data_IF_500945659033
#
_entry.id   IF_500945659033
#
_cell.length_a   1.000
_cell.length_b   1.000
_cell.length_c   1.000
_cell.angle_alpha   90.00
_cell.angle_beta   90.00
_cell.angle_gamma   90.00
#
_symmetry.space_group_name_H-M   'P 1'
#
loop_
_entity.id
_entity.type
_entity.pdbx_description
1 polymer ?
#
# COMPACT_ATOMS: atom_id res chain seq x y z
N UNK A 1 -32.14 -30.45 -16.77
CA UNK A 1 -33.70 -30.64 -16.92
C UNK A 1 -34.26 -31.64 -17.98
N UNK A 2 -35.33 -32.36 -17.83
CA UNK A 2 -35.76 -33.66 -18.66
C UNK A 2 -36.27 -32.47 -19.88
N UNK A 3 -36.30 -32.62 -21.38
CA UNK A 3 -36.69 -32.27 -22.21
C UNK A 3 -38.47 -31.55 -22.02
N UNK A 4 -39.08 -32.24 -21.45
CA UNK A 4 -40.65 -32.11 -21.13
C UNK A 4 -40.58 -31.08 -20.56
N UNK A 5 -39.86 -30.93 -19.12
CA UNK A 5 -39.91 -29.79 -18.10
C UNK A 5 -39.07 -28.38 -18.78
N UNK A 6 -38.37 -28.64 -19.56
CA UNK A 6 -37.78 -27.64 -20.32
C UNK A 6 -38.64 -27.03 -21.27
N UNK A 7 -39.68 -27.53 -21.71
CA UNK A 7 -40.99 -27.30 -22.51
C UNK A 7 -42.06 -26.79 -21.67
N UNK A 8 -42.66 -26.95 -21.17
CA UNK A 8 -43.00 -26.47 -19.68
C UNK A 8 -42.82 -25.67 -18.67
N UNK A 9 -41.76 -25.27 -18.78
CA UNK A 9 -41.18 -23.72 -18.62
C UNK A 9 -40.96 -23.03 -19.48
N UNK A 10 -40.64 -23.19 -20.61
CA UNK A 10 -40.53 -22.54 -21.79
C UNK A 10 -41.87 -22.05 -22.13
N UNK A 11 -43.00 -23.13 -21.96
CA UNK A 11 -44.30 -22.54 -22.58
C UNK A 11 -45.06 -21.79 -21.19
N UNK A 12 -44.86 -21.95 -20.01
CA UNK A 12 -45.10 -21.14 -18.67
C UNK A 12 -44.67 -19.48 -18.74
N UNK A 13 -42.92 -19.80 -19.38
CA UNK A 13 -42.96 -18.20 -19.46
C UNK A 13 -43.25 -17.37 -20.54
N UNK A 14 -43.22 -18.16 -21.86
CA UNK A 14 -43.34 -17.50 -23.26
C UNK A 14 -45.21 -17.14 -22.75
N UNK A 15 -45.96 -17.81 -21.95
CA UNK A 15 -47.72 -17.29 -21.88
C UNK A 15 -47.23 -16.46 -20.67
N UNK A 16 -46.27 -15.73 -20.01
CA UNK A 16 -46.14 -14.75 -18.90
C UNK A 16 -45.46 -13.87 -20.06
N UNK A 17 -44.58 -13.42 -20.96
CA UNK A 17 -44.15 -12.60 -21.60
C UNK A 17 -44.83 -12.56 -22.79
N UNK A 18 -45.58 -13.10 -23.47
CA UNK A 18 -46.45 -12.96 -25.22
C UNK A 18 -48.10 -11.98 -24.79
N UNK A 19 -47.94 -11.31 -23.93
CA UNK A 19 -49.49 -11.12 -23.68
C UNK A 19 -50.29 -10.53 -24.82
N UNK A 20 -51.00 -11.82 -26.03
CA UNK A 20 -51.62 -11.56 -26.19
C UNK A 20 -53.16 -11.86 -25.35
N UNK A 21 -53.92 -10.88 -24.65
CA UNK A 21 -55.02 -10.78 -24.03
C UNK A 21 -54.92 -9.88 -24.06
N UNK A 22 -56.54 -9.33 -24.93
CA UNK A 22 -56.78 -8.05 -25.61
C UNK A 22 -56.62 -7.19 -23.78
N UNK A 23 -56.78 -6.27 -24.05
CA UNK A 23 -57.42 -4.90 -22.66
C UNK A 23 -58.62 -5.37 -22.83
N UNK A 24 -58.79 -6.09 -21.14
CA UNK A 24 -59.82 -5.74 -20.59
C UNK A 24 -59.82 -5.11 -18.99
N UNK A 25 -60.54 -4.25 -18.70
CA UNK A 25 -60.03 -3.27 -17.38
C UNK A 25 -60.45 -4.40 -16.22
N UNK A 26 -59.33 -5.10 -15.28
CA UNK A 26 -59.45 -5.23 -13.97
C UNK A 26 -58.07 -5.92 -13.81
N UNK A 27 -57.45 -5.22 -12.82
CA UNK A 27 -56.19 -6.04 -11.85
C UNK A 27 -56.29 -7.40 -11.53
N UNK A 28 -55.81 -8.43 -12.48
CA UNK A 28 -54.59 -9.52 -11.43
C UNK A 28 -53.60 -9.60 -12.54
N UNK A 29 -52.27 -9.48 -12.00
CA UNK A 29 -51.04 -9.83 -13.00
C UNK A 29 -50.90 -11.12 -13.66
N UNK A 30 -50.33 -10.62 -14.81
CA UNK A 30 -50.59 -12.58 -15.45
C UNK A 30 -49.21 -13.14 -14.17
N UNK A 31 -48.57 -12.58 -13.69
CA UNK A 31 -47.18 -12.67 -12.69
C UNK A 31 -48.02 -13.64 -11.43
N UNK A 32 -49.50 -13.43 -10.41
CA UNK A 32 -49.49 -13.98 -9.99
C UNK A 32 -50.04 -15.29 -10.32
N UNK A 33 -50.51 -15.63 -11.61
CA UNK A 33 -50.85 -17.10 -12.19
C UNK A 33 -49.60 -17.85 -12.42
N UNK A 34 -49.45 -17.22 -13.15
CA UNK A 34 -47.18 -17.97 -13.50
C UNK A 34 -46.74 -18.24 -12.39
N UNK A 35 -46.87 -17.72 -11.10
CA UNK A 35 -46.45 -17.82 -9.75
C UNK A 35 -46.48 -19.10 -8.92
N UNK A 36 -48.06 -19.02 -9.45
CA UNK A 36 -48.94 -20.34 -8.80
C UNK A 36 -48.85 -21.72 -9.36
N UNK A 37 -48.66 -21.18 -10.65
CA UNK A 37 -48.47 -22.72 -11.44
C UNK A 37 -47.04 -23.41 -10.91
N UNK A 38 -45.96 -22.54 -11.29
CA UNK A 38 -44.38 -22.44 -11.27
C UNK A 38 -44.18 -23.28 -9.54
N UNK A 39 -44.79 -22.58 -8.41
CA UNK A 39 -45.18 -23.03 -7.16
C UNK A 39 -45.61 -24.76 -7.23
N UNK A 40 -46.72 -24.63 -7.50
CA UNK A 40 -47.22 -26.02 -7.34
C UNK A 40 -46.50 -27.29 -8.30
N UNK A 41 -45.46 -26.87 -9.15
CA UNK A 41 -44.62 -27.56 -9.88
C UNK A 41 -43.23 -27.51 -9.55
N UNK A 42 -42.86 -26.85 -8.15
CA UNK A 42 -41.22 -27.04 -7.27
C UNK A 42 -40.62 -26.23 -8.11
N UNK A 43 -40.84 -25.20 -9.41
CA UNK A 43 -39.63 -25.15 -9.97
C UNK A 43 -39.24 -23.60 -10.38
N UNK A 44 -39.93 -22.88 -9.13
CA UNK A 44 -40.02 -21.62 -8.92
C UNK A 44 -38.14 -21.02 -8.88
N UNK A 45 -37.31 -21.58 -8.02
CA UNK A 45 -35.81 -21.68 -8.84
C UNK A 45 -35.28 -21.84 -9.52
N UNK A 46 -35.72 -22.46 -10.75
CA UNK A 46 -34.84 -22.54 -12.27
C UNK A 46 -35.65 -21.27 -12.98
N UNK A 47 -36.89 -21.40 -12.75
CA UNK A 47 -37.78 -19.89 -12.92
C UNK A 47 -37.16 -18.42 -13.14
N UNK A 48 -36.70 -18.47 -12.10
CA UNK A 48 -35.75 -17.09 -11.48
C UNK A 48 -34.51 -16.93 -12.36
N UNK A 49 -33.42 -18.30 -12.43
CA UNK A 49 -32.33 -18.34 -12.98
C UNK A 49 -32.66 -17.95 -14.53
N UNK A 50 -33.65 -19.15 -15.30
CA UNK A 50 -34.22 -18.36 -16.07
C UNK A 50 -34.24 -16.86 -16.82
N UNK A 51 -34.99 -16.48 -16.09
CA UNK A 51 -35.60 -15.23 -15.83
C UNK A 51 -34.51 -14.08 -15.46
N UNK A 52 -33.57 -14.69 -15.18
CA UNK A 52 -32.08 -13.89 -14.51
C UNK A 52 -30.98 -13.74 -16.03
N UNK A 53 -31.04 -14.91 -16.32
CA UNK A 53 -30.17 -15.32 -17.95
C UNK A 53 -30.43 -14.62 -18.56
N UNK A 54 -31.88 -14.46 -19.05
CA UNK A 54 -33.02 -13.81 -20.18
C UNK A 54 -33.22 -12.41 -19.43
N UNK A 55 -32.32 -11.54 -19.34
CA UNK A 55 -32.68 -10.42 -18.70
C UNK A 55 -33.92 -10.05 -18.22
N UNK A 56 -34.90 -10.84 -18.00
CA UNK A 56 -36.25 -10.49 -17.48
C UNK A 56 -35.87 -10.30 -15.82
N UNK A 57 -35.59 -9.21 -15.47
CA UNK A 57 -34.90 -9.05 -14.08
C UNK A 57 -36.67 -8.56 -13.34
N UNK A 58 -37.62 -8.29 -13.77
CA UNK A 58 -39.00 -7.56 -13.22
C UNK A 58 -40.03 -9.00 -12.51
N UNK A 59 -39.87 -10.16 -13.83
CA UNK A 59 -40.49 -11.13 -13.49
C UNK A 59 -39.31 -11.80 -12.63
N UNK A 60 -38.33 -12.17 -12.50
CA UNK A 60 -37.43 -12.54 -11.69
C UNK A 60 -37.84 -12.29 -10.05
N UNK A 61 -37.77 -11.04 -10.51
CA UNK A 61 -38.52 -10.05 -8.79
C UNK A 61 -39.72 -10.48 -8.27
N UNK A 62 -41.04 -10.75 -8.71
CA UNK A 62 -41.96 -10.77 -8.79
C UNK A 62 -41.78 -12.51 -7.97
N UNK A 63 -41.05 -13.43 -8.86
CA UNK A 63 -41.00 -14.54 -8.37
C UNK A 63 -40.58 -14.56 -6.91
N UNK A 64 -39.21 -14.22 -6.92
CA UNK A 64 -38.56 -13.89 -5.68
C UNK A 64 -39.42 -13.18 -4.30
N UNK A 65 -39.68 -12.09 -4.76
CA UNK A 65 -40.86 -11.66 -3.60
C UNK A 65 -41.52 -12.23 -3.07
N UNK A 66 -42.15 -13.17 -4.22
CA UNK A 66 -43.51 -13.84 -3.87
C UNK A 66 -42.97 -15.20 -2.58
N UNK A 67 -42.31 -16.01 -3.58
CA UNK A 67 -41.62 -17.36 -3.27
C UNK A 67 -40.48 -17.63 -2.56
N UNK A 68 -39.35 -17.03 -3.24
CA UNK A 68 -37.86 -16.84 -2.77
C UNK A 68 -37.05 -15.94 -2.37
N UNK A 69 -37.74 -15.67 -1.12
CA UNK A 69 -36.85 -14.22 -0.85
C UNK A 69 -34.69 -14.38 -0.52
N UNK A 70 -34.43 -15.50 0.18
CA UNK A 70 -33.06 -16.01 -0.12
C UNK A 70 -32.85 -15.56 -1.62
N UNK A 71 -33.06 -15.90 -2.79
CA UNK A 71 -32.33 -15.17 -4.22
C UNK A 71 -32.29 -14.36 -4.36
N UNK A 72 -33.30 -13.72 -3.66
CA UNK A 72 -33.32 -11.41 -4.57
C UNK A 72 -32.49 -10.73 -3.89
N UNK A 73 -30.59 -11.13 -3.28
CA UNK A 73 -29.67 -10.69 -3.38
C UNK A 73 -29.09 -10.50 -4.32
N UNK A 74 -28.87 -12.04 -5.05
CA UNK A 74 -28.35 -12.68 -6.20
C UNK A 74 -29.44 -12.06 -7.64
N UNK A 75 -30.34 -11.75 -7.47
CA UNK A 75 -31.15 -10.73 -8.69
C UNK A 75 -30.73 -9.74 -8.93
N UNK A 76 -30.35 -8.75 -7.52
CA UNK A 76 -30.34 -7.74 -7.49
C UNK A 76 -28.73 -7.51 -7.66
N UNK A 77 -27.87 -8.70 -7.51
CA UNK A 77 -25.99 -8.29 -8.47
C UNK A 77 -26.45 -8.41 -10.32
N UNK A 78 -27.00 -9.65 -10.32
CA UNK A 78 -26.87 -9.80 -11.86
C UNK A 78 -27.93 -8.51 -12.70
N UNK A 79 -29.20 -7.92 -11.72
CA UNK A 79 -29.25 -6.32 -11.92
C UNK A 79 -28.41 -5.71 -12.01
N UNK A 80 -27.23 -5.56 -11.12
CA UNK A 80 -26.72 -4.36 -11.23
C UNK A 80 -25.58 -4.67 -12.47
N UNK A 81 -24.83 -5.33 -12.30
CA UNK A 81 -23.90 -6.16 -13.12
C UNK A 81 -24.92 -5.61 -14.95
N UNK A 82 -26.13 -5.65 -15.19
CA UNK A 82 -26.72 -5.47 -16.71
C UNK A 82 -27.06 -3.71 -16.80
N UNK A 83 -26.85 -3.46 -15.39
CA UNK A 83 -26.88 -1.93 -15.83
C UNK A 83 -25.99 -0.98 -15.74
N UNK A 84 -24.31 -1.80 -15.28
CA UNK A 84 -23.51 -1.62 -15.29
C UNK A 84 -22.76 -1.21 -16.73
N UNK A 85 -23.68 -2.92 -17.07
CA UNK A 85 -23.08 -2.59 -19.08
C UNK A 85 -23.66 -1.38 -19.78
N UNK A 86 -25.17 -1.27 -19.49
CA UNK A 86 -26.00 -0.46 -19.98
C UNK A 86 -25.77 1.03 -19.50
N UNK A 87 -24.42 1.54 -18.65
CA UNK A 87 -23.73 2.84 -18.36
C UNK A 87 -24.54 3.45 -17.33
N UNK A 88 -25.99 2.74 -16.71
CA UNK A 88 -26.69 3.24 -15.76
C UNK A 88 -25.97 3.16 -14.38
N UNK A 89 -25.30 4.01 -13.97
CA UNK A 89 -24.52 3.81 -13.07
C UNK A 89 -25.49 4.00 -11.63
N UNK A 90 -25.79 5.23 -11.69
CA UNK A 90 -26.85 5.95 -10.61
C UNK A 90 -28.27 4.36 -10.14
N UNK A 91 -28.46 3.91 -10.93
CA UNK A 91 -29.37 2.69 -11.02
C UNK A 91 -28.20 1.51 -10.36
N UNK A 92 -27.23 1.29 -10.80
CA UNK A 92 -26.66 -0.10 -10.80
C UNK A 92 -25.96 0.38 -8.93
N UNK A 93 -25.51 1.40 -8.64
CA UNK A 93 -25.46 1.38 -7.51
C UNK A 93 -26.16 0.81 -5.84
N UNK A 94 -27.11 1.61 -6.48
CA UNK A 94 -28.60 0.81 -5.50
C UNK A 94 -29.14 -0.56 -5.29
N UNK A 95 -28.80 -1.28 -6.58
CA UNK A 95 -28.91 -2.45 -7.32
C UNK A 95 -27.72 -3.41 -6.06
N UNK A 96 -26.78 -2.82 -6.44
CA UNK A 96 -25.59 -3.42 -5.91
C UNK A 96 -25.75 -3.30 -3.87
N UNK A 97 -25.65 -1.92 -3.69
CA UNK A 97 -26.16 -2.15 -2.33
C UNK A 97 -27.33 -2.87 -1.65
N UNK A 98 -28.56 -3.04 -2.43
CA UNK A 98 -29.74 -3.47 -2.34
C UNK A 98 -28.84 -5.15 -2.44
N UNK A 99 -28.24 -5.71 -3.35
CA UNK A 99 -27.89 -7.06 -2.98
C UNK A 99 -26.64 -7.14 -1.38
N UNK A 100 -26.32 -6.44 -0.92
CA UNK A 100 -25.53 -6.14 -0.21
C UNK A 100 -24.11 -6.34 -0.14
N UNK A 101 -23.91 -5.95 -1.34
CA UNK A 101 -22.34 -6.03 -1.92
C UNK A 101 -21.80 -4.57 -2.41
N UNK A 102 -21.64 -3.83 -1.62
CA UNK A 102 -21.41 -2.08 -1.54
C UNK A 102 -20.15 -2.18 -2.20
N UNK A 103 -19.15 -2.74 -1.89
CA UNK A 103 -17.71 -2.88 -2.26
C UNK A 103 -17.77 -2.70 -3.79
N UNK A 104 -18.78 -3.81 -4.39
CA UNK A 104 -19.17 -3.64 -5.47
C UNK A 104 -19.51 -2.61 -6.37
N UNK A 105 -20.49 -1.68 -5.57
CA UNK A 105 -20.59 -0.87 -5.67
C UNK A 105 -19.49 0.44 -6.09
N UNK A 106 -18.55 0.39 -5.04
CA UNK A 106 -17.59 1.58 -4.73
C UNK A 106 -16.33 1.16 -5.94
N UNK A 107 -16.00 0.00 -6.45
CA UNK A 107 -14.99 -0.70 -7.40
C UNK A 107 -15.64 -0.09 -8.91
N UNK A 108 -16.86 -0.62 -8.87
CA UNK A 108 -17.51 0.24 -10.17
C UNK A 108 -17.25 2.05 -10.40
N UNK A 109 -17.31 2.90 -9.71
CA UNK A 109 -17.47 4.34 -10.20
C UNK A 109 -15.55 4.98 -9.71
N UNK A 110 -14.93 3.63 -9.24
CA UNK A 110 -12.92 4.14 -8.86
C UNK A 110 -12.91 2.97 -10.40
N UNK A 111 -13.73 2.35 -11.28
CA UNK A 111 -13.08 1.78 -12.53
C UNK A 111 -13.35 3.03 -13.86
N UNK A 112 -14.88 3.44 -13.23
CA UNK A 112 -15.01 4.73 -14.08
C UNK A 112 -14.47 6.06 -13.64
N UNK A 113 -12.95 6.05 -12.86
CA UNK A 113 -12.30 7.39 -12.25
C UNK A 113 -13.55 8.57 -11.58
N UNK A 114 -14.75 8.06 -11.33
CA UNK A 114 -15.92 9.11 -10.32
C UNK A 114 -15.02 9.08 -9.11
N UNK A 115 -14.19 9.84 -8.43
CA UNK A 115 -13.61 9.48 -7.24
C UNK A 115 -14.51 9.76 -6.14
N UNK A 116 -15.50 11.11 -6.38
CA UNK A 116 -16.38 11.42 -5.53
C UNK A 116 -17.41 10.41 -4.97
N UNK A 117 -17.98 9.85 -6.24
CA UNK A 117 -19.00 8.73 -6.21
C UNK A 117 -18.77 7.93 -5.01
N UNK A 118 -17.21 7.47 -5.57
CA UNK A 118 -16.86 6.20 -5.02
C UNK A 118 -16.40 6.82 -3.27
N UNK A 119 -15.88 7.79 -2.84
CA UNK A 119 -15.85 8.37 -1.94
C UNK A 119 -17.31 8.39 -0.90
N UNK A 120 -18.14 8.87 -1.58
CA UNK A 120 -19.44 8.83 -1.11
C UNK A 120 -20.00 7.55 -0.67
N UNK A 121 -20.00 6.64 -1.28
CA UNK A 121 -20.48 5.47 -1.13
C UNK A 121 -19.82 4.44 -0.35
N UNK A 122 -18.44 4.49 -0.04
CA UNK A 122 -17.88 4.07 0.39
C UNK A 122 -17.79 4.49 2.20
N UNK A 123 -18.10 5.67 2.31
CA UNK A 123 -18.16 6.39 3.38
C UNK A 123 -19.21 6.06 3.94
N UNK A 124 -20.76 5.87 3.18
CA UNK A 124 -21.99 5.84 3.76
C UNK A 124 -22.29 4.12 4.14
N UNK A 125 -21.87 3.54 3.05
CA UNK A 125 -22.11 1.50 3.11
C UNK A 125 -20.36 1.05 3.39
N UNK A 126 -19.77 1.04 2.82
CA UNK A 126 -18.11 0.71 3.45
C UNK A 126 -17.36 1.20 3.84
N UNK A 127 -17.57 1.85 5.06
CA UNK A 127 -15.96 2.94 5.60
C UNK A 127 -14.46 1.58 5.47
N UNK A 128 -14.62 0.56 5.33
CA UNK A 128 -13.76 -0.31 5.25
C UNK A 128 -12.48 0.24 3.46
N UNK A 129 -13.49 -0.07 3.29
CA UNK A 129 -13.39 0.76 1.60
C UNK A 129 -12.44 2.09 1.18
N UNK A 130 -12.88 2.78 2.19
CA UNK A 130 -12.26 4.24 2.29
C UNK A 130 -10.90 4.59 2.04
N UNK A 131 -9.98 3.74 2.78
CA UNK A 131 -8.44 3.99 2.47
C UNK A 131 -8.04 4.27 1.34
N UNK A 132 -9.03 2.55 0.54
CA UNK A 132 -8.62 2.10 -0.83
C UNK A 132 -8.86 3.23 -1.79
N UNK A 133 -10.26 3.73 -1.85
CA UNK A 133 -10.54 4.91 -2.70
C UNK A 133 -9.35 5.95 -2.00
N UNK A 134 -9.14 6.49 -1.51
CA UNK A 134 -8.60 7.96 -0.71
C UNK A 134 -6.70 7.74 -1.29
N UNK A 135 -6.79 5.74 -1.46
CA UNK A 135 -5.09 5.80 -2.20
C UNK A 135 -5.55 6.04 -3.63
N UNK A 136 -6.43 5.55 -4.30
CA UNK A 136 -6.51 5.91 -5.46
C UNK A 136 -6.69 7.28 -6.18
N UNK A 137 -7.42 8.30 -5.23
CA UNK A 137 -7.43 9.42 -5.39
C UNK A 137 -6.24 10.30 -5.49
N UNK A 138 -5.35 9.90 -4.63
CA UNK A 138 -3.77 10.49 -4.12
C UNK A 138 -3.05 9.89 -5.61
N UNK A 139 -2.83 8.59 -6.01
CA UNK A 139 -2.56 8.28 -6.91
C UNK A 139 -2.78 9.35 -8.44
N UNK A 140 -3.96 9.56 -8.56
CA UNK A 140 -4.54 10.26 -9.51
C UNK A 140 -3.88 11.82 -9.71
N UNK A 141 -3.56 12.37 -7.97
CA UNK A 141 -3.20 13.57 -7.87
C UNK A 141 -2.16 13.71 -8.00
N UNK A 142 -1.17 12.33 -8.28
CA UNK A 142 0.14 11.97 -8.27
C UNK A 142 0.38 12.19 -9.96
N UNK A 143 -0.26 12.08 -10.88
CA UNK A 143 -0.37 12.02 -12.02
C UNK A 143 -0.22 12.97 -12.83
N UNK A 144 -1.33 14.40 -11.79
CA UNK A 144 -1.45 15.62 -11.86
C UNK A 144 -0.54 16.42 -11.88
N UNK A 145 0.49 16.15 -11.25
CA UNK A 145 1.78 16.89 -9.97
C UNK A 145 0.82 17.97 -9.08
N UNK A 146 -0.34 17.35 -8.75
CA UNK A 146 -1.25 17.93 -7.48
C UNK A 146 -0.95 17.25 -6.19
N UNK A 147 0.11 17.51 -5.83
CA UNK A 147 1.15 16.95 -4.31
C UNK A 147 0.33 17.17 -3.27
N UNK A 148 -0.32 18.73 -3.02
CA UNK A 148 -0.95 18.84 -1.83
C UNK A 148 -2.57 18.27 -2.12
N UNK A 149 -2.90 17.89 -2.51
CA UNK A 149 -3.96 16.65 -2.83
C UNK A 149 -3.50 15.67 -2.55
N UNK A 150 -2.87 14.77 -2.97
CA UNK A 150 -2.16 13.39 -2.93
C UNK A 150 -1.86 13.59 -1.51
N UNK A 151 -1.41 14.55 -0.99
CA UNK A 151 -0.65 14.20 0.82
C UNK A 151 -2.15 14.18 1.89
N UNK A 152 -3.12 15.35 1.27
CA UNK A 152 -4.36 15.20 2.11
C UNK A 152 -4.84 13.71 1.94
N UNK A 153 -5.27 13.58 0.92
CA UNK A 153 -5.50 12.33 0.71
C UNK A 153 -4.82 10.63 1.55
N UNK A 154 -3.94 11.18 1.67
CA UNK A 154 -3.03 9.65 1.99
C UNK A 154 -2.99 9.69 3.47
N UNK A 155 -2.68 11.09 4.00
CA UNK A 155 -3.05 11.69 5.08
C UNK A 155 -4.40 11.07 6.30
N UNK A 156 -5.45 10.84 5.22
CA UNK A 156 -6.58 10.60 5.32
C UNK A 156 -6.98 9.20 5.02
N UNK A 157 -6.25 8.75 4.91
CA UNK A 157 -6.20 7.04 4.63
C UNK A 157 -5.36 6.48 5.60
N UNK A 158 -4.62 6.96 6.20
CA UNK A 158 -3.19 6.80 7.59
C UNK A 158 -2.24 5.93 6.74
N UNK A 159 -2.00 6.69 5.78
CA UNK A 159 -1.28 5.92 5.01
C UNK A 159 0.29 6.86 4.11
N UNK A 160 0.84 7.67 5.37
CA UNK A 160 1.74 8.76 4.88
C UNK A 160 2.65 7.76 4.45
N UNK A 161 2.80 6.87 4.49
CA UNK A 161 4.14 5.98 4.02
C UNK A 161 4.39 5.76 2.66
N UNK A 162 3.46 5.93 1.89
CA UNK A 162 2.97 5.50 0.20
C UNK A 162 3.64 6.82 -0.41
N UNK A 163 4.40 7.66 0.26
CA UNK A 163 4.45 9.05 -0.65
C UNK A 163 6.05 8.92 -1.64
N UNK A 164 5.73 9.25 -2.89
CA UNK A 164 6.86 9.15 -3.89
C UNK A 164 7.86 9.54 -3.02
N UNK A 165 9.41 8.65 -4.23
CA UNK A 165 10.45 8.84 -3.84
C UNK A 165 10.69 10.17 -4.36
N UNK A 166 10.00 11.02 -5.90
CA UNK A 166 10.10 12.40 -5.74
C UNK A 166 10.44 13.45 -4.80
N UNK A 167 9.85 13.11 -3.90
CA UNK A 167 9.43 14.23 -2.60
C UNK A 167 10.49 13.95 -1.28
N UNK A 168 11.48 14.00 -1.52
CA UNK A 168 12.37 13.88 -0.28
C UNK A 168 12.56 14.87 0.58
N UNK A 169 11.95 16.17 0.29
CA UNK A 169 11.99 17.08 0.55
C UNK A 169 10.85 17.55 1.81
N UNK A 170 9.84 16.80 1.46
CA UNK A 170 7.77 16.61 1.78
C UNK A 170 8.38 15.33 2.37
N UNK A 171 9.08 14.45 2.19
CA UNK A 171 9.51 13.07 3.24
C UNK A 171 10.19 13.35 4.20
N UNK A 172 11.14 14.14 3.61
CA UNK A 172 11.82 14.65 5.26
C UNK A 172 10.87 15.79 5.95
N UNK A 173 9.76 16.63 5.25
CA UNK A 173 9.23 17.35 6.64
C UNK A 173 8.36 16.61 7.10
N UNK A 174 7.90 15.41 6.81
CA UNK A 174 6.80 14.51 7.43
C UNK A 174 7.57 13.68 8.52
N UNK A 175 8.71 13.44 8.24
CA UNK A 175 9.69 12.46 8.88
C UNK A 175 9.42 13.43 10.25
N UNK A 176 10.35 14.85 9.80
CA UNK A 176 10.39 16.14 11.00
C UNK A 176 8.97 16.00 11.94
N UNK A 177 8.00 16.20 11.30
CA UNK A 177 6.57 16.82 11.86
C UNK A 177 5.98 15.67 12.33
N UNK A 178 6.20 14.69 12.00
CA UNK A 178 5.43 13.12 12.97
C UNK A 178 6.61 12.25 13.39
N UNK A 179 7.88 12.12 13.01
CA UNK A 179 8.86 11.28 13.67
C UNK A 179 9.99 12.02 14.03
N UNK A 180 10.16 13.35 14.62
CA UNK A 180 10.91 14.16 15.04
C UNK A 180 12.39 13.52 15.72
N UNK A 181 11.79 12.56 16.69
CA UNK A 181 12.89 12.01 17.12
C UNK A 181 14.16 11.32 16.11
N UNK A 182 13.12 10.73 15.23
CA UNK A 182 14.33 9.82 13.82
C UNK A 182 14.84 10.95 12.93
N UNK A 183 14.03 11.92 12.66
CA UNK A 183 14.20 13.00 11.89
C UNK A 183 16.01 13.91 12.47
N UNK A 184 15.71 13.69 13.88
CA UNK A 184 17.21 14.56 14.34
C UNK A 184 18.62 13.58 13.90
N UNK A 185 19.20 14.28 13.56
CA UNK A 185 20.32 14.06 12.90
C UNK A 185 21.19 13.08 11.46
N UNK A 186 19.73 13.25 10.67
CA UNK A 186 19.59 12.60 9.58
C UNK A 186 20.44 13.72 8.88
N UNK A 187 19.94 14.92 8.77
CA UNK A 187 20.55 15.93 8.32
C UNK A 187 22.19 16.17 8.42
N UNK A 188 22.46 16.29 9.58
CA UNK A 188 23.92 16.26 10.08
C UNK A 188 24.94 15.13 9.24
N UNK A 189 24.44 14.12 9.32
CA UNK A 189 25.30 12.78 8.53
C UNK A 189 24.94 13.11 6.79
N UNK A 190 23.77 13.41 6.29
CA UNK A 190 23.64 13.53 4.80
C UNK A 190 24.51 14.91 4.65
N UNK A 191 24.75 16.06 5.50
CA UNK A 191 25.72 17.20 5.91
C UNK A 191 26.97 16.58 5.07
N UNK A 192 27.65 15.71 6.39
CA UNK A 192 29.06 15.20 6.29
C UNK A 192 29.29 14.67 4.87
N UNK A 193 28.43 13.00 4.48
CA UNK A 193 28.43 12.60 3.52
C UNK A 193 28.33 13.27 2.51
N UNK A 194 27.73 14.51 2.06
CA UNK A 194 27.26 15.12 0.46
C UNK A 194 28.55 15.90 0.40
N UNK A 195 28.78 16.65 1.87
CA UNK A 195 30.57 17.60 1.73
C UNK A 195 31.75 16.40 1.08
N UNK A 196 31.82 15.75 1.90
CA UNK A 196 33.00 14.06 1.17
C UNK A 196 32.38 13.70 -0.14
N UNK A 197 31.09 13.54 -0.51
CA UNK A 197 31.03 13.09 -2.07
C UNK A 197 31.45 14.49 -2.72
N UNK A 198 31.45 15.53 -2.77
CA UNK A 198 32.29 16.95 -3.21
C UNK A 198 33.25 17.05 -3.28
N UNK A 199 34.03 16.81 -2.18
CA UNK A 199 35.78 16.63 -2.31
C UNK A 199 36.09 15.54 -3.26
N UNK A 200 35.54 13.77 -2.91
CA UNK A 200 35.95 12.96 -3.08
C UNK A 200 35.96 13.38 -5.17
N UNK A 201 34.80 14.16 -5.69
CA UNK A 201 33.91 14.46 -6.82
C UNK A 201 35.38 15.46 -7.36
N UNK A 202 36.05 16.45 -6.79
CA UNK A 202 37.02 17.20 -7.15
C UNK A 202 38.12 16.76 -7.12
N UNK A 203 38.53 15.46 -6.17
CA UNK A 203 39.76 15.04 -5.81
C UNK A 203 39.45 13.70 -7.10
N UNK A 204 38.48 13.60 -7.78
CA UNK A 204 38.77 12.58 -8.92
C UNK A 204 38.99 13.51 -10.31
N UNK A 205 38.63 14.58 -10.06
CA UNK A 205 38.92 15.42 -11.31
C UNK A 205 40.64 16.41 -11.31
N UNK A 206 41.39 16.28 -10.15
CA UNK A 206 42.34 16.55 -9.70
C UNK A 206 43.18 14.98 -9.74
N UNK A 207 42.92 14.08 -9.53
CA UNK A 207 43.52 12.88 -9.50
C UNK A 207 43.99 12.45 -8.37
N UNK A 208 44.27 13.35 -7.31
CA UNK A 208 44.87 13.12 -5.98
C UNK A 208 43.64 13.33 -4.97
N UNK A 209 44.17 12.77 -3.35
CA UNK A 209 43.08 12.52 -2.69
C UNK A 209 43.91 13.33 -1.43
N UNK A 210 45.22 14.14 -1.63
CA UNK A 210 46.03 14.76 -0.31
C UNK A 210 45.07 16.11 -0.04
N UNK A 211 44.58 16.56 -1.02
CA UNK A 211 44.02 17.72 -0.26
C UNK A 211 42.31 17.45 0.45
N UNK A 212 42.32 16.57 0.97
CA UNK A 212 40.54 16.18 1.51
C UNK A 212 41.18 16.37 3.04
N UNK A 213 40.69 17.01 3.89
CA UNK A 213 40.05 17.06 5.03
C UNK A 213 39.46 15.84 5.65
N UNK A 214 40.09 15.06 6.77
CA UNK A 214 39.73 13.57 7.00
C UNK A 214 38.79 13.93 8.75
N UNK A 215 38.82 14.98 9.52
CA UNK A 215 38.73 15.46 10.45
C UNK A 215 37.68 15.04 11.20
N UNK A 216 36.32 14.90 10.01
CA UNK A 216 34.49 14.49 10.15
C UNK A 216 34.71 12.68 10.26
N UNK A 217 35.69 12.34 9.73
CA UNK A 217 36.16 10.67 9.39
C UNK A 217 36.48 10.16 10.98
N UNK A 218 37.30 11.00 11.78
CA UNK A 218 38.29 10.08 12.30
C UNK A 218 37.61 8.83 13.24
N UNK A 219 36.33 9.48 13.67
CA UNK A 219 35.57 8.47 14.67
C UNK A 219 34.77 7.24 13.96
N UNK A 220 35.52 6.90 12.52
CA UNK A 220 34.48 5.95 11.95
C UNK A 220 35.40 5.12 11.44
N UNK A 221 34.78 3.93 10.88
CA UNK A 221 35.25 2.85 10.45
C UNK A 221 35.40 3.43 8.61
N UNK A 222 35.38 4.12 7.87
CA UNK A 222 34.95 4.40 6.74
C UNK A 222 36.90 5.06 6.33
N UNK A 223 37.31 3.90 5.49
CA UNK A 223 38.87 4.63 4.78
C UNK A 223 38.83 5.88 4.19
N UNK A 224 40.08 6.34 4.20
CA UNK A 224 40.58 7.84 4.47
C UNK A 224 41.67 7.67 2.55
N UNK A 225 42.55 6.33 2.71
CA UNK A 225 42.71 6.41 1.41
C UNK A 225 41.99 5.48 0.46
N UNK A 226 41.04 5.75 -0.61
CA UNK A 226 40.16 4.76 -1.23
C UNK A 226 40.89 4.99 -2.91
N UNK A 227 40.86 3.79 -3.55
CA UNK A 227 41.53 4.25 -5.09
C UNK A 227 40.53 4.78 -5.95
N UNK A 228 40.80 6.33 -6.26
CA UNK A 228 40.23 7.28 -7.04
C UNK A 228 39.28 6.48 -8.58
N UNK A 229 38.26 6.70 -8.82
CA UNK A 229 37.73 6.01 -10.48
C UNK A 229 38.54 7.30 -11.03
N UNK A 230 38.44 7.09 -12.74
CA UNK A 230 38.67 7.31 -13.85
C UNK A 230 38.03 8.80 -14.36
N UNK A 231 36.22 8.53 -13.94
CA UNK A 231 35.06 9.30 -14.49
C UNK A 231 34.55 9.17 -12.96
N UNK A 232 34.08 10.40 -12.42
CA UNK A 232 32.43 10.75 -11.85
C UNK A 232 31.58 10.06 -12.24
N UNK A 233 31.13 9.37 -10.98
CA UNK A 233 29.91 8.53 -11.61
C UNK A 233 28.40 9.20 -11.88
N UNK A 234 28.21 10.37 -11.20
CA UNK A 234 27.59 11.22 -11.59
C UNK A 234 27.81 12.45 -12.23
N UNK A 235 26.20 12.96 -12.71
CA UNK A 235 25.86 13.77 -13.82
C UNK A 235 26.85 15.26 -13.34
N UNK A 236 27.01 16.13 -13.66
CA UNK A 236 27.27 17.70 -13.10
C UNK A 236 25.76 17.99 -13.10
N UNK A 237 25.16 18.01 -13.37
CA UNK A 237 23.49 18.96 -12.71
C UNK A 237 23.71 18.23 -11.58
N UNK A 238 23.64 17.27 -10.75
CA UNK A 238 23.27 16.70 -9.88
C UNK A 238 24.30 16.95 -8.86
N UNK A 239 25.34 16.61 -9.29
CA UNK A 239 26.71 17.52 -8.36
C UNK A 239 26.27 18.83 -8.19
N UNK A 240 25.94 19.95 -9.09
CA UNK A 240 25.31 21.26 -8.76
C UNK A 240 24.38 21.31 -8.23
N UNK A 241 23.78 20.33 -7.67
CA UNK A 241 22.31 20.39 -7.05
C UNK A 241 22.75 20.09 -5.47
N UNK A 242 23.44 18.99 -5.62
CA UNK A 242 24.18 18.61 -3.98
C UNK A 242 25.19 19.75 -3.45
N UNK A 243 25.43 20.16 -4.45
CA UNK A 243 26.25 21.74 -4.03
C UNK A 243 25.63 22.51 -3.67
N UNK A 244 24.28 23.14 -3.78
CA UNK A 244 23.70 24.29 -3.50
C UNK A 244 22.69 23.48 -2.46
N UNK A 245 22.36 22.43 -2.44
CA UNK A 245 22.05 22.40 -1.41
C UNK A 245 22.95 22.01 0.08
N UNK A 246 24.18 22.27 -0.11
CA UNK A 246 25.28 21.73 1.10
C UNK A 246 25.47 23.33 1.65
N UNK A 247 25.76 24.02 0.22
CA UNK A 247 25.50 25.51 0.55
C UNK A 247 24.49 26.14 1.48
N UNK A 248 23.48 26.01 0.87
CA UNK A 248 22.88 26.24 1.56
C UNK A 248 22.27 25.86 3.38
N UNK A 249 22.77 24.52 3.41
CA UNK A 249 22.40 24.12 5.28
C UNK A 249 24.11 24.78 5.70
N UNK A 250 24.87 24.80 4.95
CA UNK A 250 26.14 25.47 5.47
C UNK A 250 25.66 26.94 6.25
N UNK A 251 25.08 27.67 5.97
CA UNK A 251 24.08 29.06 6.17
C UNK A 251 23.41 28.59 7.22
N UNK A 252 22.69 27.51 7.58
CA UNK A 252 22.00 27.33 8.67
C UNK A 252 22.52 26.91 9.79
N UNK A 253 22.41 27.51 11.18
CA UNK A 253 23.30 27.64 12.08
C UNK A 253 21.95 26.55 13.24
N UNK A 254 21.35 25.76 12.77
CA UNK A 254 20.75 24.61 13.65
C UNK A 254 21.06 23.24 13.40
N UNK A 255 21.99 23.21 12.22
CA UNK A 255 21.99 21.68 11.84
C UNK A 255 23.60 21.62 12.48
N UNK A 256 23.54 20.63 13.66
CA UNK A 256 24.76 20.08 14.28
C UNK A 256 26.00 19.21 12.99
N UNK A 257 26.84 20.24 12.88
CA UNK A 257 28.16 19.09 11.28
C UNK A 257 28.91 18.01 11.94
N UNK A 258 27.96 17.60 12.54
CA UNK A 258 28.76 16.24 13.26
C UNK A 258 28.30 14.59 13.12
N UNK A 259 28.78 13.93 13.09
CA UNK A 259 28.24 12.47 12.68
C UNK A 259 28.07 11.93 14.01
N UNK A 260 26.51 11.11 14.15
CA UNK A 260 26.18 10.57 15.49
C UNK A 260 27.00 9.99 15.76
N UNK A 261 27.78 9.73 17.37
CA UNK A 261 28.32 9.08 18.07
C UNK A 261 27.52 8.17 18.65
N UNK A 262 27.66 7.04 19.16
CA UNK A 262 27.64 5.89 20.17
C UNK A 262 27.68 6.19 21.14
N UNK A 263 27.32 6.22 22.67
CA UNK A 263 27.20 6.03 24.01
C UNK A 263 28.64 5.52 24.12
N UNK A 264 29.12 3.99 24.06
CA UNK A 264 29.88 3.38 24.34
C UNK A 264 31.66 3.48 23.74
N UNK A 265 31.16 3.23 21.96
CA UNK A 265 32.39 3.78 21.58
C UNK A 265 32.90 4.55 21.28
N UNK A 266 32.05 5.74 21.87
CA UNK A 266 32.55 7.16 20.84
C UNK A 266 32.62 7.15 19.88
N UNK A 267 32.01 6.42 18.59
CA UNK A 267 32.46 5.80 17.40
C UNK A 267 31.01 6.42 16.67
N UNK A 268 31.30 6.80 15.31
CA UNK A 268 29.81 6.84 13.96
C UNK A 268 29.55 5.40 14.55
N UNK A 269 27.97 5.86 14.94
CA UNK A 269 26.95 4.87 15.31
C UNK A 269 26.70 3.62 14.18
N UNK A 270 26.89 3.80 13.16
CA UNK A 270 26.77 2.50 11.89
C UNK A 270 28.35 2.16 11.72
N UNK A 271 29.34 2.68 12.56
CA UNK A 271 30.82 1.60 12.09
C UNK A 271 30.81 0.30 12.77
N UNK A 272 30.92 -0.52 11.93
CA UNK A 272 31.19 -1.51 12.22
C UNK A 272 32.30 -2.04 12.94
N UNK A 273 33.66 -0.91 12.57
CA UNK A 273 34.89 -1.41 13.44
C UNK A 273 34.77 -0.37 14.06
N UNK A 274 35.44 -0.86 15.48
CA UNK A 274 35.79 0.73 16.43
C UNK A 274 37.48 0.99 15.85
N UNK A 275 37.96 2.15 15.24
CA UNK A 275 38.89 2.61 15.10
C UNK A 275 39.80 2.27 16.01
N UNK A 276 39.28 2.89 17.36
CA UNK A 276 40.13 3.03 18.54
C UNK A 276 40.80 1.69 19.60
N UNK A 277 39.96 0.66 18.97
CA UNK A 277 40.36 -0.71 19.44
C UNK A 277 40.44 -1.76 18.45
N UNK A 278 40.16 -1.62 17.61
CA UNK A 278 40.28 -2.61 16.03
C UNK A 278 38.86 -3.61 16.11
N UNK A 279 38.25 -3.34 17.55
CA UNK A 279 37.17 -4.79 17.61
C UNK A 279 35.86 -4.43 16.49
N UNK A 280 35.77 -5.67 15.41
CA UNK A 280 34.32 -5.72 14.50
C UNK A 280 33.46 -6.45 15.31
N UNK A 281 32.64 -5.36 15.02
CA UNK A 281 31.12 -5.57 15.36
C UNK A 281 30.63 -6.61 14.75
N UNK A 282 30.11 -7.88 14.91
CA UNK A 282 28.95 -8.30 14.38
C UNK A 282 27.38 -7.71 14.14
N UNK A 283 27.52 -7.16 13.28
CA UNK A 283 25.89 -6.66 12.86
C UNK A 283 25.14 -7.96 11.91
N UNK A 284 24.45 -8.05 11.96
CA UNK A 284 22.89 -8.69 11.36
C UNK A 284 24.05 -7.84 9.67
N UNK A 285 24.19 -8.91 8.56
CA UNK A 285 24.03 -8.67 7.36
C UNK A 285 22.77 -9.50 7.71
N UNK A 286 21.55 -8.52 7.90
CA UNK A 286 20.39 -8.35 7.32
C UNK A 286 20.74 -7.36 5.95
N UNK A 287 20.67 -7.94 4.60
CA UNK A 287 20.28 -7.71 3.52
C UNK A 287 18.68 -7.37 4.21
N UNK A 288 18.03 -6.42 3.43
CA UNK A 288 17.06 -6.16 3.95
C UNK A 288 16.17 -5.52 5.60
N UNK A 289 16.43 -4.15 5.66
CA UNK A 289 15.65 -3.20 5.89
C UNK A 289 14.91 -2.16 4.92
N UNK A 290 13.96 -2.95 3.54
CA UNK A 290 13.64 -2.51 2.32
C UNK A 290 12.22 -1.86 3.21
N UNK A 291 12.31 -0.74 2.71
CA UNK A 291 10.87 0.12 2.42
C UNK A 291 10.39 -0.75 0.94
N UNK A 292 10.10 -1.31 0.62
CA UNK A 292 9.67 -1.55 -0.67
C UNK A 292 8.87 -0.15 -1.40
N UNK A 293 8.96 0.59 -1.90
CA UNK A 293 8.69 1.70 -2.85
C UNK A 293 9.00 1.21 -4.22
N UNK A 294 7.78 0.24 -4.53
CA UNK A 294 7.34 0.05 -5.56
C UNK A 294 7.27 0.90 -7.08
N UNK A 295 8.32 1.90 -6.92
CA UNK A 295 8.58 2.26 -8.68
C UNK A 295 8.70 1.18 -9.84
N UNK A 296 7.26 1.89 -10.75
CA UNK A 296 7.64 1.21 -11.94
C UNK A 296 8.70 1.23 -12.68
N UNK A 297 8.65 0.24 -13.51
CA UNK A 297 9.64 -0.22 -14.92
C UNK A 297 10.98 0.43 -14.74
N UNK A 298 11.76 1.07 -13.64
CA UNK A 298 13.32 1.80 -14.12
C UNK A 298 13.71 1.19 -12.95
N UNK A 299 14.85 0.35 -12.96
CA UNK A 299 15.64 -0.31 -12.68
C UNK A 299 16.97 -0.34 -11.83
N UNK A 300 16.57 0.90 -11.02
CA UNK A 300 17.16 1.49 -9.49
C UNK A 300 16.56 1.94 -8.61
N UNK A 301 16.79 0.62 -7.90
CA UNK A 301 16.89 0.15 -6.46
C UNK A 301 17.70 1.03 -5.55
N UNK A 302 17.61 2.24 -4.72
CA UNK A 302 18.33 2.76 -3.91
C UNK A 302 17.55 2.14 -2.16
N UNK A 303 18.82 1.15 -2.01
CA UNK A 303 18.93 0.28 -0.54
C UNK A 303 19.36 1.18 0.22
N UNK A 304 18.31 1.89 1.44
CA UNK A 304 18.84 2.41 2.38
C UNK A 304 18.88 1.68 4.02
N UNK A 305 19.84 1.36 3.76
CA UNK A 305 20.58 0.30 4.99
C UNK A 305 20.26 0.89 6.26
N UNK A 306 18.68 0.89 7.15
CA UNK A 306 18.96 1.28 8.46
C UNK A 306 19.38 -0.54 9.75
N UNK A 307 20.31 -0.34 9.73
CA UNK A 307 20.25 -1.57 11.00
C UNK A 307 21.93 -1.47 11.35
N UNK A 308 21.83 -0.43 12.69
CA UNK A 308 23.32 0.00 13.33
C UNK A 308 23.67 -1.29 13.94
N UNK A 309 25.46 -1.62 14.17
CA UNK A 309 25.39 -2.59 15.46
C UNK A 309 24.70 -2.31 16.78
N UNK A 310 24.25 -3.46 16.89
CA UNK A 310 23.84 -4.48 18.27
C UNK A 310 25.03 -4.36 19.25
N UNK A 311 25.07 -3.10 20.11
CA UNK A 311 25.97 -3.33 21.09
C UNK A 311 25.32 -4.00 22.68
N UNK A 312 24.15 -3.34 22.90
CA UNK A 312 23.24 -3.70 24.10
C UNK A 312 21.97 -4.18 23.66
N UNK A 313 21.66 -4.66 24.41
CA UNK A 313 20.15 -5.08 24.99
C UNK A 313 19.87 -5.98 23.57
N UNK A 314 20.13 -7.11 23.37
CA UNK A 314 20.38 -7.89 22.09
C UNK A 314 18.90 -8.96 22.26
N UNK A 315 17.82 -9.11 21.58
CA UNK A 315 17.28 -9.98 21.05
C UNK A 315 18.26 -11.10 19.80
N UNK A 316 18.71 -12.57 20.77
CA UNK A 316 18.93 -13.34 19.78
C UNK A 316 18.24 -14.22 18.79
N UNK A 317 18.89 -14.56 17.99
CA UNK A 317 17.78 -15.37 17.21
C UNK A 317 18.32 -16.74 17.12
N UNK A 318 17.62 -18.10 17.09
CA UNK A 318 17.88 -19.22 17.05
C UNK A 318 19.13 -19.52 15.94
N UNK A 319 19.39 -19.33 14.66
CA UNK A 319 20.59 -19.48 14.02
C UNK A 319 21.59 -18.62 14.28
N UNK A 320 22.70 -18.68 15.16
CA UNK A 320 23.72 -18.19 15.54
C UNK A 320 24.50 -16.82 14.86
N UNK A 321 24.39 -16.16 15.70
CA UNK A 321 25.46 -14.96 14.67
C UNK A 321 24.56 -13.35 14.47
N UNK A 322 23.00 -14.13 14.85
CA UNK A 322 21.67 -12.96 14.43
C UNK A 322 21.58 -12.65 15.03
N UNK A 323 21.46 -10.65 15.83
CA UNK A 323 20.63 -10.08 16.98
C UNK A 323 20.24 -9.11 16.01
N UNK A 324 19.19 -8.86 17.07
CA UNK A 324 18.50 -7.68 16.68
C UNK A 324 18.03 -6.59 18.44
N UNK A 325 18.16 -5.07 18.38
CA UNK A 325 18.26 -4.29 19.35
C UNK A 325 16.81 -4.52 19.80
N UNK A 326 16.81 -4.89 21.10
CA UNK A 326 15.62 -5.41 21.96
C UNK A 326 14.34 -4.51 22.07
N UNK A 327 14.80 -2.93 22.08
CA UNK A 327 14.10 -2.07 21.99
C UNK A 327 13.57 -1.82 20.79
N UNK A 328 13.79 -1.80 19.82
CA UNK A 328 13.34 -1.69 18.07
C UNK A 328 13.01 -3.14 17.67
N UNK A 329 12.92 -4.00 18.18
CA UNK A 329 12.21 -5.16 17.83
C UNK A 329 10.92 -5.50 18.75
N UNK A 330 10.94 -5.08 19.67
CA UNK A 330 9.42 -5.19 20.81
C UNK A 330 8.66 -4.53 20.30
N UNK A 331 8.80 -3.03 19.53
CA UNK A 331 8.24 -2.21 19.52
C UNK A 331 7.77 -2.37 17.58
N UNK A 332 8.76 -3.25 17.07
CA UNK A 332 8.18 -3.46 15.85
C UNK A 332 7.02 -4.46 15.85
N UNK A 333 7.61 -5.72 16.32
CA UNK A 333 6.49 -6.81 17.23
C UNK A 333 5.03 -6.22 17.40
N UNK A 334 5.43 -5.42 18.55
CA UNK A 334 3.97 -4.50 19.45
C UNK A 334 3.33 -3.59 17.54
N UNK A 335 3.88 -3.30 17.06
CA UNK A 335 3.24 -2.29 16.13
C UNK A 335 2.91 -2.99 14.82
N UNK A 336 3.17 -4.02 14.37
CA UNK A 336 2.56 -5.47 13.45
C UNK A 336 1.41 -6.23 13.92
N UNK A 337 1.40 -6.30 15.69
CA UNK A 337 0.10 -7.22 15.97
C UNK A 337 -0.97 -6.33 16.39
N UNK A 338 -0.76 -5.12 16.15
CA UNK A 338 -1.57 -4.05 16.35
C UNK A 338 -2.07 -3.37 15.05
N UNK A 339 -1.20 -3.27 14.07
CA UNK A 339 -1.64 -2.67 13.13
C UNK A 339 -2.50 -4.08 12.39
N UNK A 340 -1.92 -5.42 12.68
CA UNK A 340 -2.45 -6.55 11.76
C UNK A 340 -1.76 -6.36 9.96
N UNK A 341 -1.10 -5.18 9.74
CA UNK A 341 -0.53 -5.62 8.20
C UNK A 341 0.13 -6.37 7.68
N UNK A 342 -0.15 -6.74 6.61
CA UNK A 342 -0.26 -8.00 6.13
C UNK A 342 1.76 -7.94 5.54
N UNK A 343 2.04 -6.93 5.27
CA UNK A 343 3.64 -6.66 4.75
C UNK A 343 4.58 -6.74 6.02
N UNK A 344 4.10 -6.14 7.08
CA UNK A 344 4.66 -6.29 8.43
C UNK A 344 4.90 -7.83 8.79
N UNK A 345 3.81 -8.44 9.04
CA UNK A 345 4.01 -9.68 9.10
C UNK A 345 4.60 -10.70 8.30
N UNK A 346 4.66 -10.45 6.99
CA UNK A 346 5.48 -10.98 5.44
C UNK A 346 6.83 -10.75 5.94
N UNK A 347 7.69 -9.41 6.79
CA UNK A 347 8.30 -9.15 7.25
C UNK A 347 8.93 -9.95 8.23
N UNK A 348 8.06 -10.23 9.54
CA UNK A 348 8.05 -11.08 10.67
C UNK A 348 8.56 -12.29 9.99
N UNK A 349 7.59 -12.75 9.23
CA UNK A 349 7.62 -14.20 8.78
C UNK A 349 9.19 -14.39 7.93
N UNK A 350 9.72 -13.45 7.43
CA UNK A 350 10.62 -13.71 6.32
C UNK A 350 12.10 -13.78 7.82
N UNK A 351 11.99 -12.54 9.06
CA UNK A 351 12.84 -12.53 9.17
C UNK A 351 13.00 -13.88 10.63
N UNK A 352 11.80 -14.54 11.32
CA UNK A 352 11.88 -15.44 11.84
C UNK A 352 12.17 -17.13 10.70
N UNK A 353 12.18 -17.11 9.42
CA UNK A 353 12.83 -17.67 8.52
C UNK A 353 13.94 -17.51 8.27
N UNK A 354 14.46 -16.30 8.00
CA UNK A 354 15.91 -16.12 7.85
C UNK A 354 16.64 -16.24 9.09
N UNK A 355 16.51 -15.62 10.39
CA UNK A 355 17.15 -15.79 11.17
C UNK A 355 16.91 -16.75 11.96
N UNK A 356 15.87 -17.37 11.93
CA UNK A 356 15.21 -18.35 13.27
C UNK A 356 14.55 -17.78 14.06
N UNK A 357 13.72 -18.45 15.16
CA UNK A 357 12.73 -17.86 16.24
C UNK A 357 13.41 -17.04 17.32
N UNK A 358 13.68 -16.17 17.97
CA UNK A 358 13.82 -15.24 18.88
C UNK A 358 14.19 -16.52 20.05
N UNK A 359 15.46 -16.89 20.59
CA UNK A 359 15.77 -16.99 21.44
C UNK A 359 14.85 -17.32 22.88
N UNK A 360 14.03 -16.13 23.16
CA UNK A 360 13.54 -15.67 24.43
C UNK A 360 12.22 -15.57 23.66
N UNK A 361 10.94 -16.54 24.09
CA UNK A 361 9.96 -16.68 23.07
C UNK A 361 8.80 -15.48 24.34
N UNK A 362 9.09 -14.53 24.70
CA UNK A 362 8.27 -13.48 24.69
C UNK A 362 8.36 -11.99 23.58
N UNK A 363 9.66 -12.45 22.83
CA UNK A 363 9.98 -11.91 21.52
C UNK A 363 9.27 -12.32 20.19
N UNK A 364 8.74 -13.60 20.46
CA UNK A 364 8.23 -14.42 19.37
C UNK A 364 7.29 -13.23 19.03
N UNK A 365 6.75 -13.10 17.61
CA UNK A 365 5.15 -12.56 17.21
C UNK A 365 4.51 -13.72 17.58
#
# INVERSE_FOLDING_TARGET
MPPHILKEVNQAVAVALDGKGEKQDNQLTCGDSAVKLLSKFGLLEAAVDYATENYSFDFAFEIAKAALKSKVPEIHLKYAIYLEDEGKYSEAELAFIRAGKPKEAVLMYVHQQDWDAAQHVAEEHSPESVPDVLIGQARVAFQKKDYQKAESYLLRADRPDLVDAEMWNDALRIIKEYLPHKAVGLESMAFIFYNRFLDLSEAIEEGSLDMIDNSDFVDTDIPFEVPLPEQPFMTEDKREEIKEWVLALSMDRQVEQTLPLDDERQTYVASLTSPHTGVTFITLHCKQLFYVCKLSEVQETMYMCVGYPVLKQKVEFKRGGRCANKGDWTKFVMNTKASQNEECLDVVHFITKWCGQPLNPAHTF
#
